data_IF_390852863964
#
_entry.id   IF_390852863964
#
_cell.length_a   1.000
_cell.length_b   1.000
_cell.length_c   1.000
_cell.angle_alpha   90.00
_cell.angle_beta   90.00
_cell.angle_gamma   90.00
#
_symmetry.space_group_name_H-M   'P 1'
#
loop_
_entity.id
_entity.type
_entity.pdbx_description
1 polymer ?
#
# COMPACT_ATOMS: atom_id res chain seq x y z
N UNK A 1 -10.05 -20.47 -6.81
CA UNK A 1 -8.80 -20.43 -6.72
C UNK A 1 -8.18 -19.61 -8.20
N UNK A 2 -7.66 -18.09 -7.70
CA UNK A 2 -7.55 -17.44 -8.73
C UNK A 2 -6.03 -17.54 -9.56
N UNK A 3 -6.34 -17.71 -11.05
CA UNK A 3 -5.18 -18.44 -11.62
C UNK A 3 -3.96 -16.81 -11.69
N UNK A 4 -3.02 -17.01 -11.29
CA UNK A 4 -2.25 -15.75 -11.36
C UNK A 4 -1.43 -15.50 -12.98
N UNK A 5 -1.72 -16.22 -13.30
CA UNK A 5 -1.05 -16.00 -14.75
C UNK A 5 -2.11 -15.21 -15.59
N UNK A 6 -3.69 -15.02 -15.02
CA UNK A 6 -4.70 -13.94 -15.75
C UNK A 6 -4.44 -12.85 -14.71
N UNK A 7 -3.97 -12.62 -14.11
CA UNK A 7 -3.65 -11.30 -13.50
C UNK A 7 -2.57 -10.13 -13.92
N UNK A 8 -1.61 -11.14 -14.66
CA UNK A 8 -0.65 -10.60 -15.29
C UNK A 8 -0.99 -9.38 -16.46
N UNK A 9 -2.29 -9.91 -17.22
CA UNK A 9 -2.96 -8.31 -18.66
C UNK A 9 -3.20 -7.61 -17.46
N UNK A 10 -4.09 -7.52 -16.28
CA UNK A 10 -4.50 -6.30 -15.76
C UNK A 10 -3.87 -5.73 -14.56
N UNK A 11 -2.78 -6.17 -14.00
CA UNK A 11 -1.29 -5.84 -13.61
C UNK A 11 -0.91 -4.61 -14.33
N UNK A 12 -0.97 -5.48 -15.73
CA UNK A 12 -0.05 -4.55 -16.86
C UNK A 12 -0.51 -3.52 -17.19
N UNK A 13 -2.10 -3.73 -17.47
CA UNK A 13 -3.20 -2.36 -17.56
C UNK A 13 -3.10 -1.38 -16.88
N UNK A 14 -2.95 -1.94 -15.08
CA UNK A 14 -3.01 -1.23 -13.93
C UNK A 14 -1.96 -0.42 -13.72
N UNK A 15 -0.50 -1.05 -14.10
CA UNK A 15 0.42 -0.19 -14.35
C UNK A 15 0.54 0.99 -15.74
N UNK A 16 -0.34 0.69 -16.61
CA UNK A 16 -0.19 1.71 -17.56
C UNK A 16 -1.26 2.63 -17.47
N UNK A 17 -1.96 2.75 -16.32
CA UNK A 17 -2.91 3.74 -16.06
C UNK A 17 -2.07 4.61 -14.57
N UNK A 18 -1.32 3.67 -14.00
CA UNK A 18 -0.03 4.51 -13.00
C UNK A 18 0.66 5.23 -13.85
N UNK A 19 1.21 5.28 -15.15
CA UNK A 19 2.14 5.90 -15.80
C UNK A 19 1.59 6.78 -16.22
N UNK A 20 0.32 6.64 -16.79
CA UNK A 20 -0.85 7.98 -16.64
C UNK A 20 -1.04 8.99 -15.59
N UNK A 21 -1.44 8.43 -14.54
CA UNK A 21 -1.44 9.26 -13.56
C UNK A 21 0.53 10.35 -12.97
N UNK A 22 1.36 9.23 -12.87
CA UNK A 22 2.22 9.61 -13.01
C UNK A 22 3.04 10.88 -14.21
N UNK A 23 2.49 10.94 -15.35
CA UNK A 23 2.36 11.93 -15.92
C UNK A 23 2.04 13.00 -15.57
N UNK A 24 0.46 12.74 -15.58
CA UNK A 24 -0.24 14.00 -15.01
C UNK A 24 0.05 14.47 -13.84
N UNK A 25 0.94 14.15 -12.71
CA UNK A 25 1.48 14.90 -11.73
C UNK A 25 2.59 15.43 -12.10
N UNK A 26 3.38 14.91 -13.15
CA UNK A 26 4.98 15.38 -13.52
C UNK A 26 4.86 16.52 -13.92
N UNK A 27 3.94 17.40 -14.27
CA UNK A 27 3.25 18.85 -15.03
C UNK A 27 2.94 19.31 -14.11
N UNK A 28 2.45 18.99 -12.48
CA UNK A 28 1.78 19.80 -11.69
C UNK A 28 2.52 19.98 -10.74
N UNK A 29 3.28 19.09 -10.04
CA UNK A 29 3.94 18.93 -8.85
C UNK A 29 5.52 19.12 -9.04
N UNK A 30 6.07 19.67 -8.18
CA UNK A 30 7.54 19.97 -7.15
C UNK A 30 7.66 18.30 -7.07
N UNK A 31 8.95 17.47 -7.70
CA UNK A 31 9.68 16.38 -6.71
C UNK A 31 9.85 16.24 -5.83
N UNK A 32 11.06 17.37 -5.37
CA UNK A 32 10.93 17.55 -4.30
C UNK A 32 10.39 18.10 -2.89
N UNK A 33 8.57 18.01 -3.45
CA UNK A 33 8.06 18.49 -2.08
C UNK A 33 6.79 18.06 -2.38
N UNK A 34 6.16 16.74 -2.85
CA UNK A 34 5.71 15.83 -3.88
C UNK A 34 4.25 16.49 -3.27
N UNK A 35 3.02 16.93 -3.47
CA UNK A 35 2.04 17.04 -2.86
C UNK A 35 0.89 15.35 -2.78
N UNK A 36 0.92 14.45 -3.93
CA UNK A 36 1.05 13.39 -4.09
C UNK A 36 1.87 12.38 -3.65
N UNK A 37 1.40 11.17 -3.20
CA UNK A 37 2.31 9.80 -2.78
C UNK A 37 1.80 8.91 -3.33
N UNK A 38 2.19 7.88 -4.43
CA UNK A 38 1.80 6.81 -4.64
C UNK A 38 2.00 5.84 -3.56
N UNK A 39 1.33 4.83 -2.79
CA UNK A 39 1.24 3.98 -1.75
C UNK A 39 0.70 2.72 -2.02
N UNK A 40 0.46 2.02 -1.04
CA UNK A 40 -0.36 0.61 -1.59
C UNK A 40 0.95 -0.14 -1.73
N UNK A 41 0.16 -1.11 -2.95
CA UNK A 41 1.14 -2.63 -3.62
C UNK A 41 1.83 -1.70 -4.66
N UNK A 42 1.59 -0.91 -5.49
CA UNK A 42 2.53 -0.16 -6.10
C UNK A 42 3.92 0.15 -5.76
N UNK A 43 4.00 0.64 -4.23
CA UNK A 43 5.09 1.52 -3.96
C UNK A 43 5.92 0.74 -3.18
N UNK A 44 5.11 -1.15 -2.82
CA UNK A 44 6.14 -1.78 -2.71
C UNK A 44 6.53 -2.76 -3.53
N UNK A 45 6.07 -2.67 -4.92
CA UNK A 45 6.91 -2.87 -6.08
C UNK A 45 7.91 -2.22 -6.79
N UNK A 46 7.95 -0.81 -6.20
CA UNK A 46 9.13 -0.46 -6.39
C UNK A 46 10.27 -0.81 -5.68
N UNK A 47 10.15 -1.61 -4.03
CA UNK A 47 11.53 -1.86 -3.44
C UNK A 47 11.62 -3.33 -3.64
N UNK A 48 10.40 -3.88 -3.94
CA UNK A 48 10.16 -5.56 -4.41
C UNK A 48 9.57 -5.89 -5.01
N UNK A 49 9.32 -6.20 -6.53
CA UNK A 49 8.47 -6.82 -7.13
C UNK A 49 8.01 -8.03 -7.29
N UNK A 50 7.59 -8.12 -6.26
CA UNK A 50 7.01 -9.81 -5.63
C UNK A 50 5.61 -10.20 -6.07
N UNK A 51 4.43 -9.05 -6.13
CA UNK A 51 3.05 -9.35 -6.36
C UNK A 51 2.74 -8.92 -7.78
N UNK A 52 2.97 -7.30 -7.52
CA UNK A 52 2.00 -6.31 -8.00
C UNK A 52 0.66 -5.88 -7.56
N UNK A 53 0.32 -4.98 -8.41
CA UNK A 53 -1.29 -4.28 -7.75
C UNK A 53 -2.26 -4.12 -8.84
N UNK A 54 -3.29 -3.94 -8.76
CA UNK A 54 -4.45 -3.78 -9.84
C UNK A 54 -4.74 -2.53 -9.50
N UNK A 55 -5.04 -2.18 -7.99
CA UNK A 55 -5.47 -0.48 -7.32
C UNK A 55 -4.87 0.07 -7.01
N UNK A 56 -4.73 1.26 -7.27
CA UNK A 56 -3.53 2.47 -7.46
C UNK A 56 -3.88 3.30 -6.06
N UNK A 57 -2.97 3.30 -5.26
CA UNK A 57 -3.56 3.75 -3.85
C UNK A 57 -2.46 4.99 -3.80
N UNK A 58 -3.16 6.02 -3.49
CA UNK A 58 -2.94 7.98 -3.54
C UNK A 58 -3.28 8.54 -1.90
N UNK A 59 -2.36 8.95 -1.88
CA UNK A 59 -2.15 9.96 -0.54
C UNK A 59 -2.22 11.87 -1.16
N UNK A 60 -2.66 12.22 -1.66
CA UNK A 60 -3.11 13.54 -2.16
C UNK A 60 -3.59 15.37 -1.39
N UNK A 61 -4.20 16.03 -2.01
CA UNK A 61 -4.98 16.97 -1.63
C UNK A 61 -6.24 16.75 -2.50
N UNK A 62 -7.02 17.72 -2.22
CA UNK A 62 -8.15 17.65 -2.21
C UNK A 62 -8.28 18.65 -4.07
N UNK A 63 -7.46 19.29 -3.76
CA UNK A 63 -7.57 20.18 -5.63
C UNK A 63 -6.86 19.18 -6.54
N UNK A 64 -5.92 18.39 -5.94
CA UNK A 64 -5.26 17.11 -7.08
C UNK A 64 -5.92 16.07 -7.07
N UNK A 65 -6.45 15.53 -6.33
CA UNK A 65 -7.55 14.81 -5.97
C UNK A 65 -8.84 14.86 -7.10
N UNK A 66 -9.12 15.86 -7.08
CA UNK A 66 -10.67 16.49 -8.03
C UNK A 66 -9.97 16.97 -9.26
N UNK A 67 -8.75 17.49 -9.71
CA UNK A 67 -8.61 17.67 -10.92
C UNK A 67 -7.72 16.41 -11.48
N UNK A 68 -7.10 15.16 -10.30
CA UNK A 68 -6.67 14.22 -11.15
C UNK A 68 -7.96 12.91 -11.47
N UNK A 69 -9.12 13.05 -11.08
CA UNK A 69 -9.94 12.34 -11.06
C UNK A 69 -11.07 12.91 -12.15
N UNK A 70 -10.94 14.09 -12.51
CA UNK A 70 -11.34 14.76 -13.98
C UNK A 70 -10.78 13.93 -15.11
N UNK A 71 -9.18 14.37 -14.79
CA UNK A 71 -8.48 13.87 -16.05
C UNK A 71 -8.61 12.01 -16.34
N UNK A 72 -8.52 11.44 -15.54
CA UNK A 72 -9.29 10.14 -15.55
C UNK A 72 -10.39 9.81 -16.20
N UNK A 73 -11.55 10.32 -15.75
CA UNK A 73 -13.05 10.71 -16.06
C UNK A 73 -12.68 11.02 -18.06
N UNK A 74 -12.58 11.82 -18.15
CA UNK A 74 -12.08 12.41 -19.70
C UNK A 74 -11.66 11.78 -20.55
N UNK A 75 -10.52 11.47 -20.00
CA UNK A 75 -9.23 11.18 -21.16
C UNK A 75 -8.95 9.46 -20.83
N UNK A 76 -9.15 9.16 -19.85
CA UNK A 76 -8.67 7.41 -19.57
C UNK A 76 -9.60 6.37 -19.40
N UNK A 77 -11.29 6.75 -19.27
CA UNK A 77 -12.20 5.95 -19.98
C UNK A 77 -12.52 5.58 -18.04
N UNK A 78 -12.43 6.51 -17.23
CA UNK A 78 -12.73 6.20 -15.67
C UNK A 78 -14.48 6.43 -15.59
N UNK A 79 -14.93 5.88 -14.94
CA UNK A 79 -15.81 6.27 -14.34
C UNK A 79 -16.03 6.33 -12.89
N UNK A 80 -17.08 7.10 -12.41
CA UNK A 80 -17.52 7.24 -10.85
C UNK A 80 -17.68 6.35 -10.36
N UNK A 81 -17.54 5.52 -9.27
CA UNK A 81 -18.02 4.74 -8.45
C UNK A 81 -18.17 5.20 -6.69
N UNK A 82 -19.31 4.83 -6.71
CA UNK A 82 -19.53 5.40 -5.12
C UNK A 82 -19.13 3.91 -4.10
N UNK A 83 -18.40 4.18 -3.39
CA UNK A 83 -18.56 3.46 -2.42
C UNK A 83 -19.23 2.91 -1.16
N UNK A 84 -19.71 2.42 0.03
CA UNK A 84 -20.19 2.09 0.55
C UNK A 84 -20.57 2.98 1.66
N UNK A 85 -19.08 3.88 1.77
CA UNK A 85 -19.14 4.77 2.83
C UNK A 85 -19.21 6.27 2.12
N UNK A 86 -19.91 6.15 1.21
CA UNK A 86 -20.02 7.17 -0.35
C UNK A 86 -19.11 8.21 0.00
N UNK A 87 -18.14 7.28 -0.15
CA UNK A 87 -16.46 7.64 -0.77
C UNK A 87 -16.53 7.86 -2.51
N UNK A 88 -15.64 8.74 -3.13
CA UNK A 88 -16.11 9.29 -4.30
C UNK A 88 -15.01 8.70 -5.19
N UNK A 89 -14.47 7.47 -5.44
CA UNK A 89 -14.04 6.73 -5.92
C UNK A 89 -13.69 6.59 -7.65
N UNK A 90 -12.84 6.71 -8.70
CA UNK A 90 -12.78 6.36 -9.49
C UNK A 90 -12.54 4.92 -10.06
N UNK A 91 -13.26 4.51 -10.70
CA UNK A 91 -12.71 2.75 -11.46
C UNK A 91 -12.90 2.83 -13.00
N UNK A 92 -12.07 1.96 -13.92
CA UNK A 92 -11.99 1.43 -15.07
C UNK A 92 -12.13 0.38 -15.19
N UNK A 93 -13.62 0.05 -15.95
CA UNK A 93 -14.11 -1.59 -16.08
C UNK A 93 -13.23 -2.10 -17.66
N UNK A 94 -12.26 -3.17 -17.47
CA UNK A 94 -11.79 -3.90 -18.00
C UNK A 94 -12.84 -4.94 -19.45
N UNK A 95 -12.44 -4.90 -20.07
CA UNK A 95 -13.11 -5.80 -21.06
C UNK A 95 -13.37 -7.36 -20.50
N UNK A 96 -12.26 -7.89 -19.74
CA UNK A 96 -12.90 -9.04 -19.23
C UNK A 96 -13.95 -8.58 -17.97
N UNK A 97 -14.26 -7.89 -17.85
CA UNK A 97 -15.11 -7.24 -16.73
C UNK A 97 -14.55 -7.14 -14.99
N UNK A 98 -13.23 -7.51 -15.43
CA UNK A 98 -12.42 -6.91 -13.96
C UNK A 98 -11.97 -5.34 -14.06
N UNK A 99 -12.02 -4.90 -12.89
CA UNK A 99 -11.48 -3.40 -12.68
C UNK A 99 -10.44 -2.92 -12.24
N UNK A 100 -9.55 -1.73 -12.01
CA UNK A 100 -8.81 -0.90 -12.09
C UNK A 100 -9.52 -0.04 -10.91
N UNK A 101 -9.01 0.17 -9.57
CA UNK A 101 -9.37 1.39 -8.99
C UNK A 101 -8.63 2.35 -8.87
N UNK A 102 -8.93 3.72 -8.55
CA UNK A 102 -8.05 4.12 -7.74
C UNK A 102 -8.44 5.01 -6.60
N UNK A 103 -7.81 4.73 -5.67
CA UNK A 103 -8.35 5.11 -4.24
C UNK A 103 -7.51 6.40 -3.79
N UNK A 104 -8.24 7.07 -2.62
CA UNK A 104 -7.58 8.04 -2.66
C UNK A 104 -7.79 8.62 -0.81
N UNK A 105 -6.73 8.42 -0.57
CA UNK A 105 -6.37 9.37 0.83
C UNK A 105 -5.97 11.00 1.18
N UNK A 106 -6.40 11.56 2.06
CA UNK A 106 -6.12 12.66 2.17
C UNK A 106 -4.97 13.21 3.17
N UNK A 107 -4.20 13.57 2.98
CA UNK A 107 -2.86 14.61 4.17
C UNK A 107 -3.65 15.26 5.65
N UNK A 108 -4.81 15.70 5.10
CA UNK A 108 -5.93 16.43 6.56
C UNK A 108 -6.90 15.75 6.92
N UNK A 109 -6.95 14.55 6.56
CA UNK A 109 -8.02 13.68 7.02
C UNK A 109 -7.15 12.23 7.63
N UNK A 110 -7.15 12.28 9.48
CA UNK A 110 -6.44 11.44 9.86
C UNK A 110 -7.09 10.16 9.47
N UNK A 111 -6.71 8.93 9.29
CA UNK A 111 -7.22 7.17 9.14
C UNK A 111 -7.39 6.46 10.57
N UNK A 112 -8.34 6.17 10.94
CA UNK A 112 -8.71 5.82 12.29
C UNK A 112 -8.05 3.94 12.22
N UNK A 113 -7.54 3.97 13.52
CA UNK A 113 -7.08 2.27 13.30
C UNK A 113 -8.47 1.95 14.01
N UNK A 114 -8.55 0.22 13.09
CA UNK A 114 -9.89 -0.73 13.77
C UNK A 114 -9.65 -0.76 15.40
N UNK A 115 -10.37 -0.85 15.79
CA UNK A 115 -10.74 -1.23 17.53
C UNK A 115 -9.90 -0.70 18.37
N UNK A 116 -9.02 1.14 18.22
CA UNK A 116 -8.31 1.53 18.59
C UNK A 116 -9.03 2.96 18.76
N UNK A 117 -9.09 4.16 20.04
CA UNK A 117 -8.82 5.06 20.30
C UNK A 117 -7.67 6.00 19.80
N UNK A 118 -7.47 5.81 17.61
CA UNK A 118 -6.18 6.39 18.00
C UNK A 118 -6.29 6.60 16.02
N UNK A 119 -5.60 7.21 15.65
CA UNK A 119 -5.42 7.46 14.11
C UNK A 119 -4.08 7.36 13.28
N UNK A 120 -3.69 7.13 12.19
CA UNK A 120 -2.59 7.41 11.45
C UNK A 120 -3.15 8.76 10.91
N UNK A 121 -2.06 9.69 11.08
CA UNK A 121 -1.89 11.14 10.49
C UNK A 121 -0.88 10.81 8.91
N UNK A 122 -1.43 11.09 7.97
CA UNK A 122 -0.31 11.10 6.67
C UNK A 122 0.27 12.16 6.51
N UNK A 123 0.15 13.08 7.37
CA UNK A 123 1.52 14.07 7.70
C UNK A 123 2.63 13.57 8.06
N UNK A 124 3.48 12.41 8.25
CA UNK A 124 4.23 11.50 8.45
C UNK A 124 5.13 11.41 6.87
N UNK A 125 4.39 11.58 5.83
CA UNK A 125 4.84 11.57 4.30
C UNK A 125 5.76 12.55 4.08
N UNK A 126 5.65 13.95 4.89
CA UNK A 126 6.19 15.02 4.41
C UNK A 126 7.40 14.47 4.12
N UNK A 127 8.17 14.92 3.67
CA UNK A 127 9.55 14.85 4.10
C UNK A 127 10.12 13.59 3.73
N UNK A 128 9.22 12.63 3.64
CA UNK A 128 9.75 11.11 3.71
C UNK A 128 9.80 10.27 2.97
N UNK A 129 10.34 10.69 1.57
CA UNK A 129 9.57 10.32 0.34
C UNK A 129 10.52 10.41 -0.74
N UNK A 130 10.34 9.30 -1.82
CA UNK A 130 11.43 9.59 -2.61
C UNK A 130 11.08 9.62 -4.09
N UNK A 131 11.88 10.12 -5.27
CA UNK A 131 11.20 10.06 -6.69
C UNK A 131 11.47 8.49 -7.30
N UNK A 132 10.34 8.07 -7.55
CA UNK A 132 10.19 6.03 -8.39
C UNK A 132 10.17 7.39 -10.20
N UNK A 133 11.49 7.35 -10.75
CA UNK A 133 11.36 7.21 -12.12
C UNK A 133 10.37 5.63 -12.87
N UNK A 134 9.45 5.98 -13.52
CA UNK A 134 8.90 4.59 -14.08
C UNK A 134 9.47 4.46 -15.35
N UNK A 135 9.62 5.52 -16.06
CA UNK A 135 10.22 5.28 -17.22
C UNK A 135 10.80 7.06 -17.32
N UNK A 136 11.22 7.19 -18.41
CA UNK A 136 12.25 8.72 -18.86
C UNK A 136 11.30 9.81 -18.47
N UNK A 137 11.48 10.69 -17.90
CA UNK A 137 10.60 12.26 -16.97
C UNK A 137 9.11 11.64 -16.83
N UNK A 138 8.76 9.99 -16.27
CA UNK A 138 7.81 10.20 -15.80
C UNK A 138 7.73 9.37 -14.26
N UNK A 139 7.91 10.30 -13.72
CA UNK A 139 8.10 10.25 -12.20
C UNK A 139 6.86 10.16 -11.30
N UNK A 140 7.04 9.72 -10.33
CA UNK A 140 6.16 9.23 -8.95
C UNK A 140 6.57 9.48 -7.40
N UNK A 141 6.47 10.36 -6.66
CA UNK A 141 6.74 10.39 -5.36
C UNK A 141 6.03 9.21 -4.49
N UNK A 142 7.25 7.95 -3.88
CA UNK A 142 6.48 6.87 -3.38
C UNK A 142 7.10 7.57 -1.72
N UNK A 143 6.65 6.54 -0.61
CA UNK A 143 7.23 6.45 0.38
C UNK A 143 8.66 6.12 1.05
N UNK A 144 9.68 6.63 1.52
CA UNK A 144 10.43 5.52 2.22
C UNK A 144 10.57 4.48 2.89
N UNK A 145 10.76 3.23 2.80
CA UNK A 145 10.78 1.70 2.86
C UNK A 145 9.89 1.76 4.53
N UNK A 146 10.70 2.36 4.95
CA UNK A 146 9.89 2.26 6.82
C UNK A 146 8.61 3.18 6.74
N UNK A 147 8.16 4.33 6.22
CA UNK A 147 6.64 4.89 6.07
C UNK A 147 6.11 4.07 5.49
N UNK A 148 6.28 3.03 4.27
CA UNK A 148 5.60 2.29 3.45
C UNK A 148 5.17 1.06 4.68
N UNK A 149 5.92 0.17 4.89
CA UNK A 149 6.06 -0.71 6.04
C UNK A 149 5.05 -0.27 7.15
N UNK A 150 5.27 0.68 7.69
CA UNK A 150 4.14 1.16 9.10
C UNK A 150 2.57 1.21 8.44
N UNK A 151 2.46 1.67 7.19
CA UNK A 151 1.52 1.41 6.16
C UNK A 151 0.67 0.66 5.68
N UNK A 152 1.80 -0.85 5.69
CA UNK A 152 1.26 -1.86 5.76
C UNK A 152 1.37 -2.71 6.87
N UNK A 153 1.91 -2.63 8.25
CA UNK A 153 1.23 -2.91 9.22
C UNK A 153 0.04 -2.56 9.87
N UNK A 154 -0.50 -1.36 9.77
CA UNK A 154 -1.60 -0.74 9.45
C UNK A 154 -2.83 -1.33 8.82
N UNK A 155 -2.72 -1.68 7.57
CA UNK A 155 -3.31 -2.10 6.87
C UNK A 155 -3.69 -3.77 7.30
N UNK A 156 -2.65 -4.31 7.89
CA UNK A 156 -2.72 -5.56 8.29
C UNK A 156 -3.69 -5.68 9.49
N UNK A 157 -3.22 -4.84 10.33
CA UNK A 157 -3.93 -4.72 11.86
C UNK A 157 -5.68 -4.63 11.42
N UNK A 158 -6.01 -3.46 10.73
CA UNK A 158 -7.43 -2.80 10.49
C UNK A 158 -8.05 -4.69 10.13
N UNK A 159 -7.91 -4.74 9.13
CA UNK A 159 -8.20 -6.57 8.48
C UNK A 159 -8.29 -7.40 9.80
N UNK A 160 -7.24 -7.99 10.22
CA UNK A 160 -7.37 -9.05 11.07
C UNK A 160 -7.87 -8.57 12.03
N UNK A 161 -8.21 -7.23 12.04
CA UNK A 161 -9.54 -6.65 13.34
C UNK A 161 -10.73 -7.30 13.24
N UNK A 162 -11.15 -6.39 11.79
CA UNK A 162 -12.45 -6.58 11.04
C UNK A 162 -12.60 -8.36 10.87
N UNK A 163 -11.81 -9.20 10.64
CA UNK A 163 -12.02 -10.70 10.63
C UNK A 163 -12.20 -11.38 12.09
N UNK A 164 -11.55 -10.75 13.07
CA UNK A 164 -11.25 -11.54 14.32
C UNK A 164 -12.86 -11.07 14.94
N UNK A 165 -13.12 -9.68 15.02
CA UNK A 165 -14.26 -9.34 15.33
C UNK A 165 -15.64 -9.20 14.38
N UNK A 166 -15.52 -9.92 13.61
CA UNK A 166 -17.02 -9.78 12.53
C UNK A 166 -17.67 -9.04 12.52
N UNK A 167 -16.65 -7.90 11.64
CA UNK A 167 -17.37 -6.71 11.39
C UNK A 167 -16.94 -6.07 9.68
N UNK A 168 -16.34 -7.26 9.25
CA UNK A 168 -16.72 -7.28 7.67
C UNK A 168 -17.81 -7.50 6.88
N UNK A 169 -18.21 -7.55 5.89
CA UNK A 169 -19.31 -7.50 5.34
C UNK A 169 -18.74 -8.94 4.52
N UNK A 170 -17.55 -8.95 3.94
CA UNK A 170 -16.53 -9.98 3.34
C UNK A 170 -15.59 -10.49 3.78
N UNK A 171 -15.71 -11.38 4.86
CA UNK A 171 -14.85 -12.52 5.26
C UNK A 171 -13.51 -12.78 4.57
N UNK A 172 -14.30 -13.43 3.83
CA UNK A 172 -12.92 -13.97 2.32
C UNK A 172 -12.03 -13.36 2.19
N UNK A 173 -12.46 -12.16 1.56
CA UNK A 173 -12.36 -11.12 0.76
C UNK A 173 -10.98 -10.21 1.79
N UNK A 174 -11.12 -10.11 3.16
CA UNK A 174 -10.33 -9.40 4.03
C UNK A 174 -9.40 -9.98 4.55
N UNK A 175 -9.50 -11.94 4.41
CA UNK A 175 -8.55 -12.99 4.54
C UNK A 175 -7.86 -13.18 3.75
N UNK A 176 -7.84 -13.10 2.10
CA UNK A 176 -7.37 -12.32 1.34
C UNK A 176 -6.49 -11.52 0.92
N UNK A 177 -6.80 -10.62 1.42
CA UNK A 177 -6.15 -9.28 1.45
C UNK A 177 -4.93 -9.35 2.93
N UNK A 178 -5.75 -9.60 3.57
CA UNK A 178 -4.65 -9.62 4.88
C UNK A 178 -3.37 -10.50 4.58
N UNK A 179 -3.57 -11.52 4.00
CA UNK A 179 -2.53 -12.79 3.47
C UNK A 179 -1.67 -11.67 2.67
N UNK A 180 -2.52 -10.82 1.65
CA UNK A 180 -1.30 -10.14 0.80
C UNK A 180 -0.50 -8.88 1.55
N UNK A 181 -1.31 -8.39 2.31
CA UNK A 181 -0.32 -7.07 3.26
C UNK A 181 0.67 -7.87 4.19
N UNK A 182 0.26 -8.93 4.50
CA UNK A 182 1.31 -9.91 5.32
C UNK A 182 2.26 -9.64 4.41
N UNK A 183 2.18 -10.24 3.09
CA UNK A 183 3.61 -10.22 2.01
C UNK A 183 4.12 -9.10 1.53
N UNK A 184 3.18 -8.41 1.39
CA UNK A 184 4.09 -7.20 1.96
C UNK A 184 4.80 -6.30 2.44
N UNK A 185 4.65 -6.58 3.43
CA UNK A 185 5.17 -6.69 4.36
C UNK A 185 6.69 -7.51 4.94
N UNK A 186 6.51 -8.73 4.54
CA UNK A 186 7.47 -9.57 4.17
C UNK A 186 8.71 -9.25 2.87
N UNK A 187 7.72 -8.70 1.74
CA UNK A 187 8.49 -8.36 0.87
C UNK A 187 9.31 -6.88 1.26
N UNK A 188 8.70 -6.12 2.09
CA UNK A 188 9.49 -4.97 2.38
C UNK A 188 10.55 -5.15 3.47
N UNK A 189 10.72 -6.16 4.49
CA UNK A 189 11.57 -6.15 5.18
C UNK A 189 12.23 -7.49 4.39
N UNK A 190 12.81 -7.98 3.42
CA UNK A 190 13.39 -8.80 2.82
C UNK A 190 14.90 -8.61 2.55
N UNK A 191 15.68 -9.12 3.56
CA UNK A 191 17.38 -8.45 3.26
C UNK A 191 17.89 -8.25 2.07
N UNK A 192 17.38 -9.37 0.97
CA UNK A 192 17.73 -9.43 -0.26
C UNK A 192 17.40 -8.34 -1.13
N UNK A 193 15.95 -7.95 -1.31
CA UNK A 193 15.66 -6.40 -1.61
C UNK A 193 15.84 -5.49 -0.49
N UNK A 194 16.66 -5.16 0.06
CA UNK A 194 17.02 -3.84 1.11
C UNK A 194 16.04 -3.79 1.75
N UNK A 195 15.73 -5.06 2.43
CA UNK A 195 14.87 -4.49 4.03
C UNK A 195 15.99 -4.43 4.88
N UNK A 196 16.96 -4.24 4.91
CA UNK A 196 17.58 -3.80 5.78
C UNK A 196 17.84 -2.34 5.48
N UNK A 197 17.15 -1.53 5.06
CA UNK A 197 17.49 0.21 4.73
C UNK A 197 15.96 0.46 5.65
N UNK A 198 15.78 0.25 6.48
CA UNK A 198 14.89 0.58 7.14
C UNK A 198 15.54 1.32 8.29
N UNK A 199 15.04 2.59 8.25
CA UNK A 199 15.15 3.72 9.42
C UNK A 199 14.61 3.01 10.33
N UNK A 200 15.42 2.64 11.54
CA UNK A 200 14.81 2.24 12.98
C UNK A 200 14.50 3.10 13.67
N UNK A 201 15.12 4.30 13.73
CA UNK A 201 14.74 5.53 14.67
C UNK A 201 13.46 6.17 13.88
N UNK A 202 12.86 5.98 12.86
CA UNK A 202 11.46 6.34 12.77
C UNK A 202 10.51 4.90 13.07
N UNK A 203 10.81 3.64 12.80
CA UNK A 203 9.99 2.75 13.29
C UNK A 203 9.99 2.68 14.33
N UNK A 204 10.96 3.18 15.44
CA UNK A 204 10.89 2.85 16.91
C UNK A 204 10.08 3.82 17.26
N UNK A 205 9.72 5.07 16.75
CA UNK A 205 8.80 5.91 17.09
C UNK A 205 7.44 5.80 17.18
N UNK A 206 7.44 5.30 15.48
CA UNK A 206 6.00 4.38 14.90
C UNK A 206 5.18 3.36 16.12
N UNK A 207 6.19 2.42 16.56
CA UNK A 207 6.37 1.38 17.59
C UNK A 207 5.67 1.91 18.64
N UNK A 208 6.30 3.45 19.13
CA UNK A 208 6.15 3.50 20.46
C UNK A 208 5.13 4.63 20.68
N UNK A 209 4.88 5.01 19.87
CA UNK A 209 2.91 5.96 19.53
C UNK A 209 2.36 4.65 19.50
N UNK A 210 2.72 3.71 18.51
CA UNK A 210 1.30 2.64 18.30
C UNK A 210 1.73 1.09 18.72
N UNK A 211 1.83 1.00 19.74
CA UNK A 211 2.73 -0.42 20.50
C UNK A 211 2.14 -1.47 19.47
N UNK A 212 0.28 -1.77 19.74
CA UNK A 212 -0.28 -2.75 19.59
C UNK A 212 0.09 -3.04 17.46
N UNK A 213 0.92 -2.12 16.86
CA UNK A 213 1.44 -2.74 15.71
C UNK A 213 2.46 -3.88 15.79
N UNK A 214 2.89 -4.17 16.94
CA UNK A 214 3.92 -5.04 16.72
C UNK A 214 3.20 -6.72 17.02
N UNK A 215 2.08 -6.80 17.50
CA UNK A 215 0.91 -7.71 17.13
C UNK A 215 0.97 -8.40 15.68
N UNK A 216 1.34 -7.66 15.09
CA UNK A 216 0.60 -7.64 13.55
C UNK A 216 1.95 -8.27 12.61
N UNK A 217 3.76 -8.07 13.72
CA UNK A 217 4.86 -8.87 13.16
C UNK A 217 4.92 -10.34 13.81
N UNK A 218 4.31 -10.14 14.82
CA UNK A 218 3.95 -11.60 15.89
C UNK A 218 2.84 -12.56 15.16
N UNK A 219 2.58 -12.03 14.70
CA UNK A 219 1.08 -12.65 13.71
C UNK A 219 1.59 -13.78 12.54
N UNK A 220 2.72 -12.69 11.58
CA UNK A 220 2.80 -13.06 10.60
C UNK A 220 3.70 -14.37 11.10
N UNK A 221 4.65 -14.70 11.83
CA UNK A 221 5.42 -15.72 12.30
C UNK A 221 4.71 -16.87 12.18
N UNK A 222 3.29 -16.84 12.90
CA UNK A 222 2.55 -18.16 12.52
C UNK A 222 1.65 -18.13 11.15
N UNK A 223 1.78 -17.60 10.32
CA UNK A 223 0.79 -17.15 9.33
C UNK A 223 1.49 -18.36 8.14
N UNK A 224 1.33 -19.28 8.00
CA UNK A 224 2.08 -20.10 6.99
C UNK A 224 2.35 -19.26 5.50
N UNK A 225 0.65 -19.37 5.54
CA UNK A 225 -0.31 -18.80 4.03
C UNK A 225 0.34 -17.10 3.54
N UNK A 226 0.83 -16.33 4.38
CA UNK A 226 1.64 -15.74 3.59
C UNK A 226 2.58 -15.73 3.48
N UNK A 227 3.58 -16.54 4.12
CA UNK A 227 4.97 -16.85 3.77
C UNK A 227 4.93 -17.58 2.44
N UNK A 228 4.17 -18.58 2.65
CA UNK A 228 4.16 -19.40 1.43
C UNK A 228 3.75 -18.18 -0.34
N UNK A 229 2.71 -17.31 0.24
CA UNK A 229 2.54 -16.20 -0.86
C UNK A 229 3.28 -15.67 -1.44
N UNK A 230 4.22 -15.04 -0.24
CA UNK A 230 5.09 -14.02 -0.62
C UNK A 230 6.53 -15.24 -1.38
N UNK A 231 6.80 -16.09 -0.91
CA UNK A 231 7.24 -17.18 -1.40
C UNK A 231 8.85 -17.17 -1.98
N UNK A 232 9.74 -16.02 -1.37
CA UNK A 232 10.63 -15.57 -1.52
C UNK A 232 11.99 -15.83 -0.24
N UNK A 233 11.21 -15.77 0.92
CA UNK A 233 12.04 -16.41 1.98
C UNK A 233 11.38 -17.27 2.54
N UNK A 234 12.05 -18.43 3.19
CA UNK A 234 11.60 -19.41 3.86
C UNK A 234 11.91 -19.20 5.03
N UNK A 235 10.90 -20.10 5.92
CA UNK A 235 10.12 -19.84 7.12
C UNK A 235 11.48 -19.00 8.56
N UNK A 236 12.59 -20.31 8.71
CA UNK A 236 13.87 -19.54 9.28
C UNK A 236 14.21 -17.82 8.80
N UNK A 237 14.22 -17.90 7.57
CA UNK A 237 14.91 -16.64 7.51
C UNK A 237 13.50 -15.62 7.74
N UNK A 238 12.68 -15.78 7.69
CA UNK A 238 11.17 -14.87 8.03
C UNK A 238 10.85 -14.65 9.29
N UNK A 239 11.30 -15.93 10.14
CA UNK A 239 11.53 -16.05 11.93
C UNK A 239 12.65 -14.72 12.12
N UNK A 240 13.98 -15.23 12.10
CA UNK A 240 14.94 -14.27 12.19
C UNK A 240 14.99 -12.83 11.75
N UNK A 241 14.41 -12.93 10.45
CA UNK A 241 14.18 -11.11 10.13
C UNK A 241 13.50 -10.51 10.99
N UNK A 242 12.20 -11.37 11.39
CA UNK A 242 11.28 -10.48 12.29
C UNK A 242 11.62 -10.22 13.71
N UNK A 243 12.36 -11.47 13.95
CA UNK A 243 13.14 -11.30 15.32
C UNK A 243 14.18 -10.23 15.63
N UNK A 244 15.02 -9.66 14.63
CA UNK A 244 15.48 -8.47 14.53
C UNK A 244 15.09 -7.36 14.48
N UNK A 245 14.59 -7.66 13.56
CA UNK A 245 13.03 -6.13 13.19
C UNK A 245 12.87 -5.85 14.92
N UNK A 246 12.19 -6.78 15.49
CA UNK A 246 11.41 -6.73 17.00
C UNK A 246 12.14 -6.26 17.74
N UNK A 247 13.72 -6.96 17.89
CA UNK A 247 14.63 -6.65 18.91
C UNK A 247 14.96 -5.38 19.01
N UNK A 248 15.01 -4.72 17.41
CA UNK A 248 15.67 -3.54 16.98
C UNK A 248 14.93 -2.08 17.39
N UNK A 249 13.50 -2.47 17.58
CA UNK A 249 12.59 -1.30 17.56
C UNK A 249 12.14 -1.23 19.01
N UNK A 250 12.14 -1.84 19.96
CA UNK A 250 12.02 -2.15 21.14
C UNK A 250 12.83 -1.34 22.45
#
# INVERSE_FOLDING_TARGET
MVNYRDLFPIIGASFEELKAVATFLSDKEDIASPTTVLIGGWAVHHYNAWYGSIDIDLITSHKTEHSLKKYLIEHRGFIRYKTADDSKEVKKILPNGTSIMIDFGRRDRPDPFEGMDSSLDYRFLDGNTLPWEMETGVIISVPFRTELLMMKMKAAWDREYRVVNNTSHDRDWELDKLKKDRGDILALIDPQYGGREIRLDHLGDYISRYPFLLSVIESIKNDRSAIERYGRMDYDIVNRTLNELTYLVR
#
